data_IF_779044577054
#
_entry.id   IF_779044577054
#
_cell.length_a   1.000
_cell.length_b   1.000
_cell.length_c   1.000
_cell.angle_alpha   90.00
_cell.angle_beta   90.00
_cell.angle_gamma   90.00
#
_symmetry.space_group_name_H-M   'P 1'
#
loop_
_entity.id
_entity.type
_entity.pdbx_description
1 polymer ?
#
# COMPACT_ATOMS: atom_id res chain seq x y z
N UNK A 1 8.22 -40.19 -14.91
CA UNK A 1 8.55 -40.24 -16.27
C UNK A 1 7.42 -39.64 -16.83
N UNK A 2 7.32 -37.86 -16.62
CA UNK A 2 7.90 -36.91 -17.56
C UNK A 2 6.54 -36.24 -18.61
N UNK A 3 6.10 -35.13 -18.64
CA UNK A 3 5.83 -34.06 -19.33
C UNK A 3 3.94 -34.27 -19.08
N UNK A 4 3.59 -33.05 -18.76
CA UNK A 4 3.63 -31.71 -19.15
C UNK A 4 2.68 -31.56 -19.78
N UNK A 5 1.30 -30.12 -19.53
CA UNK A 5 0.62 -29.15 -20.36
C UNK A 5 -0.84 -29.73 -21.35
N UNK A 6 -1.72 -29.03 -20.44
CA UNK A 6 -2.30 -27.89 -21.59
C UNK A 6 -3.09 -26.87 -20.50
N UNK A 7 -2.77 -25.93 -21.03
CA UNK A 7 -3.46 -24.34 -20.80
C UNK A 7 -4.54 -23.97 -21.37
N UNK A 8 -5.55 -23.05 -20.90
CA UNK A 8 -6.52 -22.21 -21.15
C UNK A 8 -7.87 -22.53 -20.65
N UNK A 9 -8.64 -21.28 -20.15
CA UNK A 9 -8.48 -19.88 -20.41
C UNK A 9 -9.10 -19.04 -19.74
N UNK A 10 -8.90 -17.80 -19.62
CA UNK A 10 -10.44 -16.97 -19.43
C UNK A 10 -10.17 -15.12 -19.94
N UNK A 11 -10.58 -14.88 -20.93
CA UNK A 11 -10.92 -13.72 -20.78
C UNK A 11 -10.62 -12.38 -20.48
N UNK A 12 -9.81 -11.41 -21.40
CA UNK A 12 -10.02 -10.08 -21.09
C UNK A 12 -11.41 -9.31 -21.50
N UNK A 13 -12.00 -8.84 -20.74
CA UNK A 13 -13.11 -8.07 -21.10
C UNK A 13 -12.17 -6.05 -20.99
N UNK A 14 -11.95 -5.62 -21.79
CA UNK A 14 -12.17 -4.22 -22.05
C UNK A 14 -13.33 -3.46 -21.87
N UNK A 15 -13.36 -2.71 -21.06
CA UNK A 15 -14.12 -1.32 -20.58
C UNK A 15 -14.09 -0.45 -20.22
N UNK A 16 -13.67 0.87 -20.05
CA UNK A 16 -13.75 2.08 -19.65
C UNK A 16 -11.93 3.12 -19.08
N UNK A 17 -11.66 3.96 -19.63
CA UNK A 17 -11.08 4.68 -18.99
C UNK A 17 -10.37 4.67 -17.48
N UNK A 18 -9.72 3.83 -16.73
CA UNK A 18 -8.31 4.33 -16.10
C UNK A 18 -7.47 2.91 -16.23
N UNK A 19 -5.87 3.45 -16.04
CA UNK A 19 -5.35 1.84 -16.02
C UNK A 19 -5.52 1.47 -14.68
N UNK A 20 -6.23 0.08 -15.18
CA UNK A 20 -6.31 -0.72 -14.21
C UNK A 20 -5.67 -1.29 -13.92
N UNK A 21 -4.51 -1.28 -12.68
CA UNK A 21 -3.62 -2.52 -12.37
C UNK A 21 -3.56 -3.35 -12.23
N UNK A 22 -3.71 -4.52 -13.14
CA UNK A 22 -3.40 -5.93 -12.94
C UNK A 22 -2.43 -6.30 -12.17
N UNK A 23 -2.61 -7.08 -11.17
CA UNK A 23 -2.20 -8.03 -10.09
C UNK A 23 -2.42 -8.69 -11.09
N UNK A 24 -1.21 -9.69 -11.65
CA UNK A 24 -1.12 -10.81 -12.09
C UNK A 24 -0.29 -11.60 -11.10
N UNK A 25 -1.06 -12.86 -10.29
CA UNK A 25 -0.40 -13.58 -9.74
C UNK A 25 0.65 -14.26 -10.56
N UNK A 26 1.91 -14.26 -10.29
CA UNK A 26 2.94 -14.31 -10.91
C UNK A 26 3.01 -16.19 -11.05
N UNK A 27 2.83 -17.25 -11.50
CA UNK A 27 2.72 -18.60 -12.34
C UNK A 27 4.14 -18.64 -11.85
N UNK A 28 4.80 -19.34 -10.52
CA UNK A 28 5.74 -20.18 -10.27
C UNK A 28 6.87 -19.64 -11.29
N UNK A 29 7.68 -18.38 -10.94
CA UNK A 29 8.88 -18.01 -11.47
C UNK A 29 9.40 -17.60 -9.81
N UNK A 30 10.76 -17.93 -9.40
CA UNK A 30 11.36 -17.51 -7.95
C UNK A 30 11.63 -15.43 -7.77
N UNK A 31 10.62 -14.61 -8.51
CA UNK A 31 10.65 -13.49 -8.32
C UNK A 31 10.19 -12.69 -7.43
N UNK A 32 9.12 -13.70 -6.98
CA UNK A 32 8.35 -12.97 -5.44
C UNK A 32 8.92 -13.01 -4.27
N UNK A 33 10.09 -12.00 -3.91
CA UNK A 33 10.73 -11.79 -2.47
C UNK A 33 9.65 -11.23 -1.71
N UNK A 34 9.27 -12.41 -0.72
CA UNK A 34 9.19 -11.30 1.06
C UNK A 34 10.19 -10.66 1.31
N UNK A 35 9.63 -9.33 2.14
CA UNK A 35 10.82 -8.67 3.08
C UNK A 35 12.40 -8.65 1.92
N UNK A 36 12.07 -7.66 1.21
CA UNK A 36 13.01 -6.66 0.35
C UNK A 36 13.67 -5.59 1.42
N UNK A 37 14.92 -5.51 1.45
CA UNK A 37 15.61 -4.73 2.39
C UNK A 37 15.18 -3.50 1.27
N UNK A 38 14.69 -1.77 1.92
CA UNK A 38 14.60 -1.06 1.62
C UNK A 38 15.43 -0.23 0.75
N UNK A 39 15.36 0.12 -0.47
CA UNK A 39 16.50 0.27 -1.31
C UNK A 39 17.14 1.43 -0.70
N UNK A 40 16.72 2.59 0.50
CA UNK A 40 17.32 3.51 0.96
C UNK A 40 17.85 3.36 2.15
N UNK A 41 17.46 2.00 3.11
CA UNK A 41 17.90 1.25 4.39
C UNK A 41 17.58 0.21 3.90
N UNK A 42 18.52 -0.47 4.33
CA UNK A 42 18.51 -1.99 4.18
C UNK A 42 18.43 -3.03 6.10
N UNK A 43 18.18 -2.17 6.82
CA UNK A 43 17.44 -2.43 7.96
C UNK A 43 15.68 -2.71 7.98
N UNK A 44 15.12 -2.17 7.01
CA UNK A 44 13.70 -1.93 6.77
C UNK A 44 13.30 -2.72 5.71
N UNK A 45 12.07 -3.53 5.90
CA UNK A 45 11.17 -4.58 4.74
C UNK A 45 10.55 -3.92 3.73
N UNK A 46 10.65 -3.88 3.13
CA UNK A 46 8.96 -3.65 2.03
C UNK A 46 8.08 -4.73 2.14
N UNK A 47 6.77 -5.30 2.50
CA UNK A 47 6.19 -5.90 2.60
C UNK A 47 6.04 -6.78 1.05
N UNK A 48 5.29 -5.77 -0.22
CA UNK A 48 5.26 -6.34 -0.87
C UNK A 48 5.91 -5.40 -2.55
N UNK A 49 6.86 -5.91 -3.03
CA UNK A 49 7.29 -5.30 -4.10
C UNK A 49 7.12 -5.59 -5.64
N UNK A 50 7.02 -4.63 -6.21
CA UNK A 50 6.75 -4.66 -7.90
C UNK A 50 7.84 -4.76 -8.54
N UNK A 51 8.79 -5.02 -9.44
CA UNK A 51 9.64 -5.19 -9.54
C UNK A 51 9.37 -5.67 -11.09
N UNK A 52 10.93 -5.48 -12.18
CA UNK A 52 11.43 -5.66 -13.40
C UNK A 52 11.44 -6.74 -12.93
N UNK A 53 11.40 -8.08 -14.12
CA UNK A 53 11.71 -9.78 -13.97
C UNK A 53 12.66 -9.87 -15.04
N UNK A 54 13.56 -9.80 -14.74
CA UNK A 54 14.80 -9.84 -15.31
C UNK A 54 15.43 -9.16 -17.17
N UNK A 55 14.82 -7.43 -16.85
CA UNK A 55 14.54 -6.95 -17.44
C UNK A 55 14.88 -5.60 -17.30
N UNK A 56 15.59 -4.74 -17.58
CA UNK A 56 15.68 -3.29 -17.36
C UNK A 56 14.54 -2.51 -18.03
N UNK A 57 13.44 -1.92 -16.94
CA UNK A 57 12.78 -1.22 -17.52
C UNK A 57 12.77 0.07 -17.89
N UNK A 58 12.07 1.18 -18.22
CA UNK A 58 12.21 2.56 -18.52
C UNK A 58 10.86 3.40 -18.21
N UNK A 59 10.47 3.56 -17.29
CA UNK A 59 9.42 4.31 -17.41
C UNK A 59 9.55 5.74 -17.20
N UNK A 60 9.05 6.96 -17.62
CA UNK A 60 9.00 8.03 -17.90
C UNK A 60 10.24 8.52 -17.33
N UNK A 61 11.53 8.56 -18.27
CA UNK A 61 12.73 8.37 -18.11
C UNK A 61 13.18 7.94 -16.49
N UNK A 62 12.91 7.36 -15.93
CA UNK A 62 13.73 6.53 -15.25
C UNK A 62 14.11 4.98 -15.21
N UNK A 63 15.31 4.78 -14.94
CA UNK A 63 15.52 3.38 -14.94
C UNK A 63 15.23 2.40 -13.95
N UNK A 64 14.71 1.30 -14.09
CA UNK A 64 13.98 0.54 -13.35
C UNK A 64 15.16 -1.13 -13.61
N UNK A 65 15.86 -1.57 -12.17
CA UNK A 65 16.35 -2.59 -12.49
C UNK A 65 15.65 -3.34 -11.64
N UNK A 66 16.02 -4.89 -11.37
CA UNK A 66 15.10 -5.98 -10.65
C UNK A 66 15.80 -5.66 -9.38
N UNK A 67 16.73 -4.39 -8.80
CA UNK A 67 16.90 -3.97 -7.64
C UNK A 67 16.48 -2.61 -6.97
N UNK A 68 15.50 -1.91 -8.10
CA UNK A 68 14.90 -1.00 -7.90
C UNK A 68 13.45 -1.49 -8.11
N UNK A 69 12.23 -0.70 -6.21
CA UNK A 69 11.07 -1.13 -6.07
C UNK A 69 10.44 -0.14 -7.20
N UNK A 70 9.29 -0.55 -8.04
CA UNK A 70 8.70 0.59 -9.06
C UNK A 70 7.39 0.86 -8.09
N UNK A 71 6.89 0.21 -7.21
CA UNK A 71 5.89 0.92 -6.33
C UNK A 71 5.93 0.27 -4.96
N UNK A 72 6.51 1.14 -3.96
CA UNK A 72 6.26 0.48 -2.47
C UNK A 72 4.75 0.39 -2.11
N UNK A 73 4.77 -0.86 -1.25
CA UNK A 73 3.55 -1.56 -1.22
C UNK A 73 3.84 -1.95 1.06
N UNK A 74 3.06 -1.29 1.37
CA UNK A 74 2.88 -1.73 2.46
C UNK A 74 1.34 -2.43 3.07
N UNK A 75 1.31 -3.23 3.69
CA UNK A 75 0.23 -3.70 3.99
C UNK A 75 -0.11 -4.04 5.52
N UNK A 76 -1.31 -3.82 6.06
CA UNK A 76 -1.45 -3.77 7.65
C UNK A 76 -3.23 -4.42 7.46
N UNK A 77 -3.10 -5.11 8.85
CA UNK A 77 -4.49 -5.72 9.27
C UNK A 77 -5.39 -4.82 10.16
N UNK A 78 -6.34 -4.92 10.00
CA UNK A 78 -7.74 -4.21 10.21
C UNK A 78 -8.73 -5.44 10.81
N UNK A 79 -8.91 -4.86 12.31
CA UNK A 79 -7.88 -4.09 13.60
C UNK A 79 -6.35 -4.56 13.99
N UNK A 80 -5.42 -3.64 14.09
CA UNK A 80 -4.86 -4.34 14.40
C UNK A 80 -4.31 -5.80 15.49
N UNK A 81 -3.16 -6.31 15.04
CA UNK A 81 -3.79 -7.58 16.41
C UNK A 81 -2.80 -7.14 17.64
N UNK A 82 -3.81 -7.40 18.45
CA UNK A 82 -3.32 -7.29 20.00
C UNK A 82 -1.90 -7.11 20.30
N UNK A 83 -1.34 -6.27 21.27
CA UNK A 83 0.16 -6.66 22.08
C UNK A 83 0.40 -5.17 22.48
N UNK A 84 1.51 -5.43 23.52
CA UNK A 84 1.93 -4.40 24.54
C UNK A 84 2.39 -3.11 23.69
N UNK A 85 2.96 -3.30 23.25
CA UNK A 85 3.70 -2.50 22.10
C UNK A 85 2.85 -1.85 21.00
N UNK A 86 1.93 -2.40 20.26
CA UNK A 86 0.78 -2.16 18.98
C UNK A 86 -0.28 -0.63 19.17
N UNK A 87 -0.37 -0.17 18.50
CA UNK A 87 -1.25 0.69 18.73
C UNK A 87 -2.21 0.56 17.64
N UNK A 88 -3.64 0.20 17.74
CA UNK A 88 -4.96 0.08 17.17
C UNK A 88 -5.15 1.15 15.91
N UNK A 89 -4.51 2.09 15.81
CA UNK A 89 -4.32 3.05 14.67
C UNK A 89 -3.39 3.05 13.50
N UNK A 90 -2.65 1.58 13.99
CA UNK A 90 -1.23 1.81 13.12
C UNK A 90 -1.40 1.23 11.42
N UNK A 91 -2.94 0.92 11.06
CA UNK A 91 -2.49 1.28 9.85
C UNK A 91 -2.46 2.99 9.00
N UNK A 92 -2.39 3.91 9.98
CA UNK A 92 -2.74 4.99 9.87
C UNK A 92 -0.88 5.58 10.58
N UNK A 93 -1.19 5.57 11.95
CA UNK A 93 -0.07 6.11 12.98
C UNK A 93 0.29 5.25 14.22
N UNK A 94 1.63 5.46 14.68
CA UNK A 94 1.87 5.10 16.15
C UNK A 94 2.46 5.89 17.17
N UNK A 95 1.97 5.63 18.23
CA UNK A 95 2.23 6.62 19.51
C UNK A 95 3.37 5.97 19.95
N UNK A 96 4.12 4.66 19.97
CA UNK A 96 5.23 3.95 19.97
C UNK A 96 6.10 4.41 19.59
N UNK A 97 6.18 4.19 17.95
CA UNK A 97 7.00 4.35 17.36
C UNK A 97 6.54 4.96 15.69
N UNK A 98 7.72 4.93 14.78
CA UNK A 98 7.12 5.49 13.69
C UNK A 98 7.27 4.52 12.45
N UNK A 99 6.09 3.28 13.05
CA UNK A 99 5.83 2.49 12.06
C UNK A 99 4.31 2.35 11.69
N UNK A 100 3.45 3.61 11.67
CA UNK A 100 2.08 3.48 11.29
C UNK A 100 2.21 3.73 9.84
N UNK A 101 1.76 2.96 9.17
CA UNK A 101 1.62 2.56 7.48
C UNK A 101 1.44 4.00 7.02
N UNK A 102 0.53 5.02 7.03
CA UNK A 102 0.77 5.92 6.42
C UNK A 102 1.65 7.08 7.26
N UNK A 103 1.80 6.75 8.38
CA UNK A 103 3.05 7.59 8.97
C UNK A 103 4.65 7.23 8.10
N UNK A 104 4.95 6.72 7.88
CA UNK A 104 6.33 5.76 7.39
C UNK A 104 6.27 6.42 5.68
N UNK A 105 5.49 6.35 5.70
CA UNK A 105 5.62 6.86 3.97
C UNK A 105 5.18 8.57 4.17
N UNK A 106 4.61 9.01 5.08
CA UNK A 106 4.93 10.78 5.07
C UNK A 106 6.15 11.13 5.80
N UNK A 107 6.90 10.47 6.43
CA UNK A 107 8.26 10.41 7.09
C UNK A 107 9.31 9.90 6.23
N UNK A 108 9.26 9.64 4.68
CA UNK A 108 9.75 9.06 3.83
C UNK A 108 10.29 7.96 4.49
N UNK A 109 10.22 7.30 5.17
CA UNK A 109 10.59 5.55 5.69
C UNK A 109 10.63 4.70 5.05
N UNK A 110 9.64 4.79 4.21
CA UNK A 110 8.95 3.97 3.51
C UNK A 110 8.90 4.60 2.00
N UNK A 111 9.26 4.27 0.85
CA UNK A 111 8.87 4.88 -0.45
C UNK A 111 9.49 6.66 -0.44
N UNK A 112 10.88 6.98 -0.25
CA UNK A 112 11.09 7.97 0.16
C UNK A 112 11.76 8.54 -1.61
N UNK A 113 11.97 8.09 -2.55
CA UNK A 113 12.09 7.96 -3.64
C UNK A 113 10.95 8.00 -4.65
N UNK A 114 9.71 7.89 -4.27
CA UNK A 114 8.56 7.49 -4.90
C UNK A 114 7.29 8.96 -4.11
N UNK A 115 6.45 9.44 -5.41
CA UNK A 115 5.58 10.27 -5.56
C UNK A 115 4.32 9.61 -5.42
N UNK A 116 4.22 7.98 -5.48
CA UNK A 116 3.00 7.45 -5.01
C UNK A 116 3.75 5.97 -4.80
N UNK A 117 2.72 5.45 -3.79
CA UNK A 117 3.03 3.94 -3.44
C UNK A 117 1.58 3.65 -3.11
N UNK A 118 1.19 1.97 -2.74
CA UNK A 118 -0.17 1.77 -2.33
C UNK A 118 -0.18 1.07 -0.96
N UNK A 119 -1.35 0.64 -0.63
CA UNK A 119 -1.34 0.30 0.72
C UNK A 119 -2.60 -0.84 0.89
N UNK A 120 -1.99 -1.97 1.51
CA UNK A 120 -3.94 -3.03 1.27
C UNK A 120 -3.99 -3.53 3.10
N UNK A 121 -5.39 -3.03 2.92
CA UNK A 121 -5.97 -3.47 4.35
C UNK A 121 -6.99 -4.62 4.35
N UNK A 122 -6.46 -5.47 5.06
CA UNK A 122 -7.02 -6.82 5.32
C UNK A 122 -7.65 -6.52 6.33
N UNK A 123 -9.11 -6.20 6.12
CA UNK A 123 -10.33 -6.10 7.11
C UNK A 123 -10.99 -7.35 7.77
N UNK A 124 -10.35 -7.68 9.18
CA UNK A 124 -10.42 -9.15 9.43
C UNK A 124 -11.81 -8.80 10.56
N UNK A 125 -12.29 -7.79 11.26
CA UNK A 125 -13.29 -7.98 11.86
C UNK A 125 -13.98 -6.34 11.42
N UNK A 126 -15.32 -5.84 11.43
CA UNK A 126 -16.54 -5.31 10.90
C UNK A 126 -16.23 -5.09 9.59
N UNK A 127 -16.63 -3.88 8.61
CA UNK A 127 -16.60 -3.76 7.57
C UNK A 127 -15.88 -2.61 7.12
N UNK A 128 -15.67 -2.43 5.73
CA UNK A 128 -15.13 -1.39 5.32
C UNK A 128 -15.51 -0.20 5.45
N UNK A 129 -16.91 0.57 5.76
CA UNK A 129 -17.44 1.32 5.97
C UNK A 129 -17.07 1.84 7.22
N UNK A 130 -17.51 0.61 8.30
CA UNK A 130 -17.25 1.07 9.80
C UNK A 130 -15.54 1.15 10.02
N UNK A 131 -14.69 0.59 9.04
CA UNK A 131 -13.43 1.51 9.32
C UNK A 131 -13.03 2.65 8.57
N UNK A 132 -13.93 2.87 7.56
CA UNK A 132 -13.68 4.48 6.69
C UNK A 132 -13.63 5.13 7.45
N UNK A 133 -14.99 5.29 8.35
CA UNK A 133 -15.59 5.98 9.92
C UNK A 133 -14.61 5.91 10.95
N UNK A 134 -13.91 5.12 11.24
CA UNK A 134 -13.12 4.80 12.38
C UNK A 134 -11.49 5.46 12.03
N UNK A 135 -11.11 5.58 10.70
CA UNK A 135 -9.91 6.26 10.29
C UNK A 135 -9.89 7.90 10.62
N UNK A 136 -11.25 8.37 9.68
CA UNK A 136 -11.47 9.57 9.58
C UNK A 136 -11.60 9.78 11.21
N UNK A 137 -12.38 9.49 11.97
CA UNK A 137 -12.18 10.05 13.36
C UNK A 137 -10.58 9.72 14.16
N UNK A 138 -10.03 8.68 13.88
CA UNK A 138 -8.46 9.01 14.38
C UNK A 138 -8.04 9.89 13.50
N UNK A 139 -8.02 10.25 12.74
CA UNK A 139 -7.37 11.45 11.79
C UNK A 139 -7.77 12.97 12.31
N UNK A 140 -9.18 13.52 12.52
CA UNK A 140 -9.47 14.67 13.62
C UNK A 140 -9.00 13.91 14.78
N UNK A 141 -8.92 13.43 15.66
CA UNK A 141 -7.90 13.07 16.92
C UNK A 141 -7.18 13.50 16.81
N UNK A 142 -5.63 13.27 15.90
CA UNK A 142 -4.60 13.54 15.42
C UNK A 142 -4.27 14.82 15.29
N UNK A 143 -5.28 15.46 14.52
CA UNK A 143 -5.21 17.25 14.06
C UNK A 143 -5.82 17.73 15.34
N UNK A 144 -6.67 17.24 16.54
CA UNK A 144 -7.05 17.98 17.56
C UNK A 144 -5.98 18.00 18.44
N UNK A 145 -4.94 17.01 18.50
CA UNK A 145 -3.99 16.83 19.44
C UNK A 145 -2.62 17.63 19.04
N UNK A 146 -2.59 18.19 17.67
CA UNK A 146 -1.89 18.82 16.86
C UNK A 146 -0.54 18.07 16.58
N UNK A 147 -0.57 16.85 16.62
CA UNK A 147 -0.02 15.65 16.11
C UNK A 147 1.23 16.10 14.72
N UNK A 148 1.90 16.85 14.84
CA UNK A 148 2.96 17.40 13.50
C UNK A 148 2.54 16.39 12.20
N UNK A 149 2.12 17.10 11.58
CA UNK A 149 2.09 16.61 9.89
C UNK A 149 0.60 16.27 9.79
N UNK A 150 -0.21 16.16 10.63
CA UNK A 150 -1.31 15.66 10.48
C UNK A 150 -2.85 16.57 10.51
N UNK A 151 -3.43 16.70 9.45
CA UNK A 151 -4.36 17.53 9.49
C UNK A 151 -5.58 16.58 8.71
N UNK A 152 -7.11 17.09 8.84
CA UNK A 152 -8.07 16.75 8.14
C UNK A 152 -7.93 16.48 6.47
N UNK A 153 -6.69 17.07 5.67
CA UNK A 153 -6.07 16.76 4.60
C UNK A 153 -5.68 15.41 4.54
N UNK A 154 -5.54 14.73 5.55
CA UNK A 154 -4.97 13.43 5.38
C UNK A 154 -6.15 12.12 5.22
N UNK A 155 -7.31 11.81 5.10
CA UNK A 155 -8.68 11.75 5.25
C UNK A 155 -8.34 11.02 3.97
N UNK A 156 -8.78 9.59 3.93
CA UNK A 156 -8.48 8.57 2.59
C UNK A 156 -10.19 9.04 2.04
N UNK A 157 -10.28 8.96 0.45
CA UNK A 157 -11.36 9.21 -0.03
C UNK A 157 -11.75 8.18 -0.47
N UNK A 158 -12.82 7.64 -0.12
CA UNK A 158 -13.64 6.21 -0.87
C UNK A 158 -14.04 6.74 -2.43
N UNK A 159 -13.19 5.79 -3.11
CA UNK A 159 -13.38 5.88 -4.49
C UNK A 159 -14.25 4.99 -5.21
N UNK A 160 -14.07 3.49 -4.96
CA UNK A 160 -14.56 2.41 -5.31
C UNK A 160 -15.48 1.61 -3.83
N UNK A 161 -16.61 0.84 -4.22
CA UNK A 161 -16.54 -0.09 -3.30
C UNK A 161 -17.66 -1.07 -3.87
N UNK A 162 -17.19 -2.32 -4.11
CA UNK A 162 -17.80 -3.50 -4.36
C UNK A 162 -18.34 -4.34 -3.12
N UNK A 163 -19.72 -3.96 -2.61
CA UNK A 163 -19.96 -5.10 -1.40
C UNK A 163 -20.01 -7.00 -1.84
N UNK A 164 -20.78 -7.29 -2.67
CA UNK A 164 -20.64 -8.51 -3.39
C UNK A 164 -19.06 -9.03 -3.63
N UNK A 165 -18.19 -8.05 -3.52
CA UNK A 165 -16.64 -8.51 -3.85
C UNK A 165 -15.81 -8.40 -2.81
N UNK A 166 -16.20 -7.86 -1.58
CA UNK A 166 -15.82 -7.05 -0.55
C UNK A 166 -14.65 -6.20 -0.30
N UNK A 167 -14.57 -5.47 -1.28
CA UNK A 167 -13.38 -4.62 -2.18
C UNK A 167 -13.42 -3.52 -2.14
N UNK A 168 -12.69 -2.48 -1.71
CA UNK A 168 -13.03 -0.74 -1.63
C UNK A 168 -11.55 -0.65 -1.81
N UNK A 169 -11.51 0.50 -3.22
CA UNK A 169 -10.58 1.35 -3.60
C UNK A 169 -11.03 2.33 -3.12
N UNK A 170 -9.53 3.13 -2.16
CA UNK A 170 -9.21 4.47 -1.68
C UNK A 170 -8.13 5.13 -2.14
N UNK A 171 -8.12 6.37 -1.62
CA UNK A 171 -6.90 7.53 -1.94
C UNK A 171 -6.57 8.40 -0.82
N UNK A 172 -5.65 8.62 -0.39
CA UNK A 172 -5.12 9.69 -0.21
C UNK A 172 -4.22 10.50 -0.42
N UNK A 173 -3.63 11.85 -0.55
CA UNK A 173 -2.35 12.44 -0.74
C UNK A 173 -1.88 13.26 0.21
N UNK A 174 -0.49 13.21 0.93
CA UNK A 174 0.05 13.92 1.91
C UNK A 174 1.29 14.57 1.88
N UNK A 175 1.68 15.85 2.13
CA UNK A 175 2.78 16.17 1.97
C UNK A 175 3.80 15.82 2.93
N UNK A 176 4.27 15.98 2.52
CA UNK A 176 6.13 15.45 3.13
C UNK A 176 7.11 16.52 3.25
N UNK A 177 7.92 16.59 4.73
CA UNK A 177 8.99 17.44 4.99
C UNK A 177 10.65 17.35 4.36
N UNK A 178 10.95 18.19 4.73
CA UNK A 178 12.81 18.00 4.32
C UNK A 178 12.77 17.31 2.70
N UNK A 179 12.55 18.39 1.60
CA UNK A 179 12.80 18.51 0.45
C UNK A 179 11.89 16.88 -0.21
N UNK A 180 11.37 16.55 0.14
CA UNK A 180 10.57 15.42 -0.43
C UNK A 180 9.54 15.70 -0.82
N UNK A 181 9.19 15.15 -2.32
CA UNK A 181 7.84 15.31 -2.66
C UNK A 181 6.99 14.50 -1.93
N UNK A 182 5.50 15.63 -2.39
CA UNK A 182 4.59 14.66 -1.76
C UNK A 182 4.03 13.24 -2.00
N UNK A 183 3.38 12.78 -1.44
CA UNK A 183 2.88 11.02 -1.74
C UNK A 183 1.52 11.34 -2.03
N UNK A 184 1.40 10.26 -3.14
CA UNK A 184 0.04 9.81 -3.52
C UNK A 184 -0.34 8.21 -2.78
N UNK A 185 -1.06 7.98 -2.10
CA UNK A 185 -1.19 6.38 -1.56
C UNK A 185 -2.47 6.23 -2.07
N UNK A 186 -2.33 4.80 -2.93
CA UNK A 186 -3.76 4.42 -3.08
C UNK A 186 -4.26 2.86 -2.92
N UNK A 187 -4.65 2.80 -2.21
CA UNK A 187 -5.21 1.78 -0.46
C UNK A 187 -6.40 0.69 -1.52
N UNK A 188 -6.19 -0.66 -1.25
CA UNK A 188 -7.00 -1.53 -1.75
C UNK A 188 -7.43 -1.88 -0.22
N UNK A 189 -8.79 -2.31 -0.08
CA UNK A 189 -9.22 -2.76 0.94
C UNK A 189 -9.94 -4.05 0.83
N UNK A 190 -9.78 -5.33 1.47
CA UNK A 190 -10.39 -6.34 1.40
C UNK A 190 -10.83 -6.78 2.75
N UNK A 191 -12.48 -7.23 2.67
CA UNK A 191 -12.71 -8.10 3.69
C UNK A 191 -12.61 -9.76 3.91
N UNK A 192 -12.01 -9.68 4.83
CA UNK A 192 -11.93 -11.46 4.59
C UNK A 192 -12.73 -11.87 5.54
#
# INVERSE_FOLDING_TARGET
MSSSASAGAWLAASIGKRPRFVIIPVRSDPGARREEPDAADGRRAIDLAVAPSGSVIWIEGREYTEYQTLLPIECKRLPTPTGHKRDEREYLYSRFSTTGGVQRFKAGHHGSSHDRAAMIAYVQERDIPSWAVQLDDWIDGLESDAVEGWSAADKLSLLEYDPPSRVAGLASAHPRSSGLAGIRLDHLWIEM
#
